data_IF_707104989112
#
_entry.id   IF_707104989112
#
_cell.length_a   1.000
_cell.length_b   1.000
_cell.length_c   1.000
_cell.angle_alpha   90.00
_cell.angle_beta   90.00
_cell.angle_gamma   90.00
#
_symmetry.space_group_name_H-M   'P 1'
#
loop_
_entity.id
_entity.type
_entity.pdbx_description
1 polymer ?
#
# COMPACT_ATOMS: atom_id res chain seq x y z
N UNK A 1 -24.18 6.53 -12.08
CA UNK A 1 -24.36 6.73 -11.19
C UNK A 1 -23.07 6.56 -9.99
N UNK A 2 -23.15 7.79 -9.35
CA UNK A 2 -21.77 7.81 -8.52
C UNK A 2 -21.76 6.50 -7.14
N UNK A 3 -21.31 6.44 -7.04
CA UNK A 3 -21.51 6.02 -5.70
C UNK A 3 -22.36 6.84 -4.04
N UNK A 4 -21.91 7.66 -4.65
CA UNK A 4 -22.99 8.55 -3.57
C UNK A 4 -24.47 8.71 -3.91
N UNK A 5 -24.47 8.22 -4.84
CA UNK A 5 -25.99 8.38 -5.63
C UNK A 5 -26.69 7.04 -5.31
N UNK A 6 -25.58 5.69 -5.28
CA UNK A 6 -25.94 5.02 -4.85
C UNK A 6 -26.50 4.58 -3.23
N UNK A 7 -25.41 4.96 -2.54
CA UNK A 7 -25.75 4.99 -1.15
C UNK A 7 -27.07 5.73 -0.46
N UNK A 8 -27.30 6.73 -1.13
CA UNK A 8 -28.57 7.74 -0.94
C UNK A 8 -30.03 7.05 -1.62
N UNK A 9 -29.82 6.34 -2.62
CA UNK A 9 -31.02 5.50 -3.28
C UNK A 9 -30.81 3.79 -1.87
N UNK A 10 -30.23 3.55 -1.77
CA UNK A 10 -30.27 2.62 -0.77
C UNK A 10 -30.04 2.94 0.48
N UNK A 11 -30.39 4.38 1.27
CA UNK A 11 -30.16 4.49 2.72
C UNK A 11 -29.34 4.37 3.60
N UNK A 12 -27.94 4.65 2.79
CA UNK A 12 -26.88 3.95 3.77
C UNK A 12 -26.61 5.24 4.36
N UNK A 13 -26.16 5.29 5.77
CA UNK A 13 -25.40 6.39 6.72
C UNK A 13 -24.08 6.82 5.59
N UNK A 14 -23.72 6.08 5.08
CA UNK A 14 -22.09 6.57 4.12
C UNK A 14 -22.23 7.63 3.21
N UNK A 15 -23.06 8.04 3.43
CA UNK A 15 -23.79 8.81 2.04
C UNK A 15 -23.58 10.24 2.32
N UNK A 16 -23.72 11.35 1.17
CA UNK A 16 -23.05 12.72 1.61
C UNK A 16 -24.42 13.46 2.75
N UNK A 17 -25.39 12.51 2.88
CA UNK A 17 -26.81 12.55 3.56
C UNK A 17 -26.22 12.90 5.59
N UNK A 18 -25.33 11.80 5.26
CA UNK A 18 -24.73 12.08 6.62
C UNK A 18 -22.82 11.46 7.21
N UNK A 19 -22.76 10.74 6.85
CA UNK A 19 -20.99 10.78 7.18
C UNK A 19 -20.34 11.49 5.93
N UNK A 20 -20.65 11.34 4.50
CA UNK A 20 -19.96 11.58 3.43
C UNK A 20 -18.95 11.05 3.24
N UNK A 21 -18.67 9.35 3.18
CA UNK A 21 -17.98 8.78 2.96
C UNK A 21 -18.07 8.73 1.38
N UNK A 22 -18.78 8.43 0.76
CA UNK A 22 -18.82 7.95 -0.09
C UNK A 22 -17.92 8.30 -1.96
N UNK A 23 -18.29 9.60 -1.30
CA UNK A 23 -17.17 10.49 -2.58
C UNK A 23 -15.63 9.79 -2.23
N UNK A 24 -14.90 9.93 -1.28
CA UNK A 24 -13.81 9.61 -1.15
C UNK A 24 -13.73 7.98 -1.70
N UNK A 25 -14.54 6.69 -1.20
CA UNK A 25 -14.66 5.58 -1.67
C UNK A 25 -14.96 5.24 -3.37
N UNK A 26 -15.78 6.43 -3.60
CA UNK A 26 -16.11 5.80 -5.45
C UNK A 26 -14.75 6.54 -6.08
N UNK A 27 -13.83 7.29 -5.94
CA UNK A 27 -12.49 8.03 -6.29
C UNK A 27 -11.35 6.07 -5.86
N UNK A 28 -11.85 6.22 -4.50
CA UNK A 28 -10.70 4.89 -4.42
C UNK A 28 -10.99 3.63 -4.81
N UNK A 29 -12.22 3.35 -5.34
CA UNK A 29 -12.69 1.80 -5.69
C UNK A 29 -13.04 2.20 -7.06
N UNK A 30 -13.42 3.56 -7.38
CA UNK A 30 -14.25 3.41 -9.03
C UNK A 30 -12.55 2.52 -10.20
N UNK A 31 -11.42 2.47 -9.88
CA UNK A 31 -11.10 1.67 -11.35
C UNK A 31 -11.31 0.14 -10.60
N UNK A 32 -11.92 -0.20 -9.82
CA UNK A 32 -12.26 -1.87 -9.55
C UNK A 32 -13.60 -2.03 -9.36
N UNK A 33 -14.34 -1.25 -10.51
CA UNK A 33 -15.50 -1.94 -10.20
C UNK A 33 -16.75 -2.90 -10.98
N UNK A 34 -15.42 -3.21 -12.04
CA UNK A 34 -16.18 -4.20 -13.00
C UNK A 34 -15.07 -5.41 -12.61
N UNK A 35 -14.10 -5.61 -11.47
CA UNK A 35 -13.57 -6.15 -11.66
C UNK A 35 -14.04 -7.58 -10.61
N UNK A 36 -13.67 -8.48 -10.62
CA UNK A 36 -14.22 -9.79 -10.03
C UNK A 36 -13.20 -10.01 -8.67
N UNK A 37 -14.07 -9.73 -7.50
CA UNK A 37 -13.08 -9.33 -6.53
C UNK A 37 -14.22 -10.06 -5.18
N UNK A 38 -13.47 -10.47 -3.90
CA UNK A 38 -14.11 -10.30 -2.93
C UNK A 38 -14.42 -9.09 -1.83
N UNK A 39 -15.30 -8.28 -1.68
CA UNK A 39 -15.54 -7.15 -0.45
C UNK A 39 -15.98 -7.85 0.77
N UNK A 40 -15.39 -7.79 1.80
CA UNK A 40 -15.87 -7.81 3.34
C UNK A 40 -16.25 -6.54 3.91
N UNK A 41 -17.45 -6.51 4.42
CA UNK A 41 -18.02 -5.70 5.69
C UNK A 41 -18.56 -6.26 6.57
N UNK A 42 -17.52 -5.63 7.65
CA UNK A 42 -18.11 -6.19 9.03
C UNK A 42 -19.04 -5.25 9.78
N UNK A 43 -19.83 -5.40 10.25
CA UNK A 43 -21.28 -4.55 10.35
C UNK A 43 -22.19 -4.70 9.61
N UNK A 44 -23.34 -5.77 9.29
CA UNK A 44 -24.49 -5.60 8.03
C UNK A 44 -25.41 -4.49 8.76
N UNK A 45 -26.24 -4.89 10.43
CA UNK A 45 -27.29 -4.19 10.30
C UNK A 45 -28.52 -4.39 9.41
N UNK A 46 -29.03 -3.31 8.89
CA UNK A 46 -30.11 -3.53 7.80
C UNK A 46 -29.96 -3.69 6.48
N UNK A 47 -28.50 -4.15 6.13
CA UNK A 47 -28.19 -4.28 4.74
C UNK A 47 -27.97 -3.47 3.70
N UNK A 48 -28.15 -2.18 4.28
CA UNK A 48 -28.34 -1.10 2.68
C UNK A 48 -26.78 -0.75 2.33
N UNK A 49 -26.22 -0.93 2.86
CA UNK A 49 -23.92 -0.59 2.21
C UNK A 49 -24.19 -2.01 2.01
N UNK A 50 -24.37 -3.36 2.00
CA UNK A 50 -23.77 -3.63 1.73
C UNK A 50 -25.22 -4.28 -0.33
N UNK A 51 -26.56 -3.72 -0.36
CA UNK A 51 -26.60 -3.69 -1.36
C UNK A 51 -25.96 -2.30 -2.26
N UNK A 52 -25.78 -1.41 -1.72
CA UNK A 52 -24.93 -0.13 -2.60
C UNK A 52 -23.27 -0.99 -2.96
N UNK A 53 -22.81 -1.55 -2.37
CA UNK A 53 -21.63 -2.18 -2.93
C UNK A 53 -21.74 -3.30 -3.75
N UNK A 54 -22.76 -3.95 -3.95
CA UNK A 54 -23.46 -5.03 -5.00
C UNK A 54 -23.85 -4.59 -6.29
N UNK A 55 -24.60 -2.91 -6.40
CA UNK A 55 -24.71 -2.35 -6.82
C UNK A 55 -23.52 -1.48 -7.61
N UNK A 56 -22.98 -0.66 -7.23
CA UNK A 56 -20.89 0.03 -7.52
C UNK A 56 -20.65 -1.23 -7.63
N UNK A 57 -20.40 -2.45 -7.09
CA UNK A 57 -18.69 -3.78 -8.11
C UNK A 57 -20.15 -4.45 -8.85
N UNK A 58 -19.67 -4.73 -10.25
CA UNK A 58 -20.49 -5.29 -11.42
C UNK A 58 -20.31 -6.61 -10.93
N UNK A 59 -19.36 -6.88 -10.81
CA UNK A 59 -18.64 -8.32 -10.65
C UNK A 59 -18.35 -8.68 -9.00
N UNK A 60 -17.92 -7.82 -8.23
CA UNK A 60 -17.65 -8.12 -6.66
C UNK A 60 -18.99 -9.68 -6.22
N UNK A 61 -18.32 -10.46 -5.25
CA UNK A 61 -18.64 -11.18 -4.22
C UNK A 61 -18.61 -9.98 -2.89
N UNK A 62 -20.09 -9.78 -2.40
CA UNK A 62 -20.05 -8.70 -1.31
C UNK A 62 -19.99 -9.94 0.08
N UNK A 63 -19.61 -9.69 0.86
CA UNK A 63 -19.79 -10.63 2.26
C UNK A 63 -19.88 -9.77 3.38
N UNK A 64 -20.92 -10.06 3.95
CA UNK A 64 -21.44 -9.13 5.00
C UNK A 64 -21.10 -10.31 6.34
N UNK A 65 -20.82 -9.41 7.45
CA UNK A 65 -20.17 -10.24 8.58
C UNK A 65 -21.26 -9.97 9.72
N UNK A 66 -21.42 -9.94 10.71
CA UNK A 66 -22.68 -9.77 11.56
C UNK A 66 -22.65 -10.74 12.91
N UNK A 67 -22.47 -10.28 14.27
CA UNK A 67 -23.30 -11.04 15.42
C UNK A 67 -24.34 -11.83 15.22
N UNK A 68 -25.23 -10.73 14.84
CA UNK A 68 -26.67 -10.56 14.85
C UNK A 68 -27.28 -11.73 14.16
N UNK A 69 -27.60 -13.01 13.83
CA UNK A 69 -27.66 -14.33 13.01
C UNK A 69 -29.14 -13.38 12.04
N UNK A 70 -29.94 -12.41 12.27
CA UNK A 70 -31.31 -11.79 11.74
C UNK A 70 -30.59 -11.64 10.63
N UNK A 71 -29.25 -10.88 10.66
CA UNK A 71 -28.24 -9.98 9.31
C UNK A 71 -28.91 -10.92 8.42
N UNK A 72 -28.42 -12.67 8.98
CA UNK A 72 -28.83 -13.63 7.11
C UNK A 72 -29.88 -13.09 6.34
N UNK A 73 -30.99 -12.72 6.81
CA UNK A 73 -31.95 -11.72 5.57
C UNK A 73 -31.58 -11.23 4.94
N UNK A 74 -30.22 -10.48 4.60
CA UNK A 74 -29.89 -9.90 3.91
C UNK A 74 -28.74 -10.66 2.33
N UNK A 75 -28.38 -12.03 2.98
CA UNK A 75 -28.33 -12.89 2.06
C UNK A 75 -28.77 -12.95 0.39
N UNK A 76 -28.11 -12.88 -0.32
CA UNK A 76 -28.78 -12.75 -1.96
C UNK A 76 -27.68 -12.80 -3.04
N UNK A 77 -28.37 -12.39 -4.44
CA UNK A 77 -27.24 -12.24 -5.31
C UNK A 77 -25.99 -11.75 -5.02
N UNK A 78 -24.86 -12.42 -5.64
CA UNK A 78 -23.22 -11.58 -4.93
C UNK A 78 -23.03 -11.34 -3.69
N UNK A 79 -24.18 -11.36 -2.79
CA UNK A 79 -24.57 -11.10 -1.29
C UNK A 79 -24.82 -11.69 -0.37
N UNK A 80 -22.82 -12.64 0.55
CA UNK A 80 -23.28 -13.66 1.42
C UNK A 80 -23.20 -13.02 2.78
N UNK A 81 -23.47 -13.27 4.00
CA UNK A 81 -23.44 -13.32 4.81
C UNK A 81 -22.91 -14.41 6.17
N UNK A 82 -22.11 -14.01 6.56
CA UNK A 82 -21.32 -14.95 7.60
C UNK A 82 -21.90 -14.46 9.05
N UNK A 83 -22.09 -15.43 9.94
CA UNK A 83 -22.38 -14.74 11.30
C UNK A 83 -21.60 -15.39 12.42
N UNK A 84 -21.00 -14.14 12.79
CA UNK A 84 -19.72 -14.58 13.40
C UNK A 84 -19.29 -13.11 14.52
N UNK A 85 -17.98 -13.54 15.20
CA UNK A 85 -17.75 -12.00 15.98
C UNK A 85 -16.64 -11.70 15.16
N UNK A 86 -16.57 -10.35 15.01
CA UNK A 86 -15.37 -10.19 14.52
C UNK A 86 -13.65 -9.88 15.73
N UNK A 87 -14.32 -10.26 16.86
CA UNK A 87 -13.47 -10.76 18.24
C UNK A 87 -12.85 -11.97 18.60
N UNK A 88 -13.07 -12.70 17.38
CA UNK A 88 -13.38 -14.42 17.16
C UNK A 88 -11.68 -14.57 16.21
N UNK A 89 -10.66 -15.09 16.77
CA UNK A 89 -9.23 -15.36 15.59
C UNK A 89 -10.29 -16.42 14.77
N UNK A 90 -10.74 -17.25 15.35
CA UNK A 90 -10.73 -18.42 14.34
C UNK A 90 -12.24 -18.23 13.33
N UNK A 91 -12.83 -17.67 13.82
CA UNK A 91 -13.97 -17.07 12.84
C UNK A 91 -13.22 -16.61 11.41
N UNK A 92 -12.55 -15.20 11.96
CA UNK A 92 -11.61 -14.38 10.94
C UNK A 92 -10.76 -15.48 10.12
N UNK A 93 -10.20 -16.04 10.72
CA UNK A 93 -9.48 -16.85 9.92
C UNK A 93 -10.20 -17.68 8.88
N UNK A 94 -10.82 -18.14 9.18
CA UNK A 94 -11.67 -19.47 8.06
C UNK A 94 -12.67 -18.11 7.08
N UNK A 95 -13.15 -16.86 7.82
CA UNK A 95 -13.63 -15.99 6.80
C UNK A 95 -12.45 -15.83 5.43
N UNK A 96 -11.38 -15.50 5.87
CA UNK A 96 -10.60 -15.00 4.76
C UNK A 96 -9.91 -16.13 4.36
N UNK A 97 -9.86 -17.34 4.36
CA UNK A 97 -9.58 -18.06 3.98
C UNK A 97 -10.82 -18.61 3.06
N UNK A 98 -11.95 -17.99 3.24
CA UNK A 98 -13.12 -18.81 2.72
C UNK A 98 -13.21 -17.90 1.69
N UNK A 99 -13.42 -16.44 1.59
CA UNK A 99 -13.03 -15.36 0.67
C UNK A 99 -12.16 -14.35 0.85
N UNK A 100 -11.13 -14.90 0.34
CA UNK A 100 -9.63 -13.94 -0.20
C UNK A 100 -9.73 -12.68 -0.18
N UNK A 101 -10.08 -11.37 0.71
CA UNK A 101 -10.38 -10.38 0.71
C UNK A 101 -9.51 -9.38 -0.30
N UNK A 102 -10.17 -8.78 -1.02
CA UNK A 102 -9.60 -7.24 -2.02
C UNK A 102 -9.70 -6.13 -1.15
N UNK A 103 -10.94 -5.82 -0.96
CA UNK A 103 -11.42 -5.01 -0.03
C UNK A 103 -11.79 -5.37 1.20
N UNK A 104 -11.73 -4.62 2.40
CA UNK A 104 -12.27 -4.91 3.82
C UNK A 104 -13.12 -3.49 4.59
N UNK A 105 -13.84 -3.80 4.93
CA UNK A 105 -14.67 -2.37 5.41
C UNK A 105 -15.16 -2.85 6.98
N UNK A 106 -14.15 -2.11 7.99
CA UNK A 106 -14.45 -2.53 9.47
C UNK A 106 -15.66 -1.19 10.12
N UNK A 107 -16.80 -1.66 9.88
CA UNK A 107 -17.55 -0.77 10.62
C UNK A 107 -18.62 -1.24 11.31
N UNK A 108 -18.14 -2.31 12.35
CA UNK A 108 -18.51 -3.19 13.28
C UNK A 108 -18.36 -2.33 14.38
N UNK A 109 -18.21 -3.26 15.68
CA UNK A 109 -18.49 -2.45 16.87
C UNK A 109 -17.72 -1.28 17.40
N UNK A 110 -17.11 -0.58 16.66
CA UNK A 110 -16.55 0.50 16.91
C UNK A 110 -15.59 0.45 18.27
N UNK A 111 -15.15 -1.07 18.40
CA UNK A 111 -14.70 -0.87 19.73
C UNK A 111 -13.00 -0.80 19.53
N UNK A 112 -12.24 0.49 19.99
CA UNK A 112 -11.23 0.51 19.33
C UNK A 112 -10.12 -1.03 19.23
N UNK A 113 -10.27 -1.90 20.63
CA UNK A 113 -9.58 -3.14 20.63
C UNK A 113 -10.33 -4.00 19.31
N UNK A 114 -11.41 -4.07 19.09
CA UNK A 114 -12.24 -4.56 18.03
C UNK A 114 -11.05 -4.39 16.69
N UNK A 115 -11.19 -3.20 16.59
CA UNK A 115 -10.66 -2.35 15.16
C UNK A 115 -9.57 -3.35 15.55
N UNK A 116 -8.55 -2.97 16.24
CA UNK A 116 -7.08 -2.97 15.98
C UNK A 116 -7.02 -4.40 15.50
N UNK A 117 -7.82 -5.48 16.59
CA UNK A 117 -7.85 -6.35 16.68
C UNK A 117 -7.71 -7.24 15.22
N UNK A 118 -8.69 -6.51 14.61
CA UNK A 118 -9.47 -7.43 13.30
C UNK A 118 -8.85 -7.09 12.44
N UNK A 119 -7.88 -5.58 12.08
CA UNK A 119 -7.12 -4.97 11.34
C UNK A 119 -5.83 -6.09 11.50
N UNK A 120 -5.42 -6.11 12.08
CA UNK A 120 -3.99 -7.53 12.72
C UNK A 120 -3.88 -8.87 11.85
N UNK A 121 -5.00 -9.28 12.26
CA UNK A 121 -5.91 -10.90 11.24
C UNK A 121 -6.58 -10.44 10.28
N UNK A 122 -7.07 -9.79 9.63
CA UNK A 122 -7.43 -9.94 8.04
C UNK A 122 -6.47 -9.04 7.12
N UNK A 123 -5.62 -7.88 7.83
CA UNK A 123 -4.75 -7.39 6.69
C UNK A 123 -4.03 -8.38 6.09
N UNK A 124 -3.06 -9.20 6.83
CA UNK A 124 -2.24 -10.23 6.55
C UNK A 124 -2.81 -11.17 5.09
N UNK A 125 -3.98 -11.34 5.11
CA UNK A 125 -4.81 -12.31 4.29
C UNK A 125 -5.12 -11.57 3.39
N UNK A 126 -5.23 -10.36 3.27
CA UNK A 126 -6.08 -8.90 2.36
C UNK A 126 -4.77 -9.40 1.12
N UNK A 127 -5.46 -9.35 -0.67
CA UNK A 127 -4.72 -9.66 -1.66
C UNK A 127 -3.99 -8.60 -1.80
N UNK A 128 -2.79 -8.69 -2.19
CA UNK A 128 -1.79 -7.80 -2.88
C UNK A 128 -2.47 -6.43 -3.92
N UNK A 129 -2.43 -5.28 -3.45
CA UNK A 129 -2.74 -3.83 -3.84
C UNK A 129 -4.26 -3.71 -3.59
N UNK A 130 -4.66 -4.58 -2.27
CA UNK A 130 -6.23 -4.24 -1.84
C UNK A 130 -6.14 -3.39 -0.73
N UNK A 131 -7.07 -2.58 -0.28
CA UNK A 131 -7.65 -1.69 0.52
C UNK A 131 -8.28 -2.65 1.85
N UNK A 132 -7.90 -1.81 3.10
CA UNK A 132 -8.22 -1.97 4.50
C UNK A 132 -8.48 -0.44 4.89
N UNK A 133 -10.11 -0.52 5.22
CA UNK A 133 -10.94 0.40 5.89
C UNK A 133 -11.25 0.33 7.22
N UNK A 134 -11.36 1.53 8.13
CA UNK A 134 -11.91 1.36 9.39
C UNK A 134 -12.78 2.65 9.40
N UNK A 135 -13.55 2.27 9.53
CA UNK A 135 -15.01 3.53 9.76
C UNK A 135 -15.35 4.12 11.19
N UNK A 136 -16.14 4.81 11.48
CA UNK A 136 -16.27 5.61 12.73
C UNK A 136 -14.97 5.71 13.93
N UNK A 137 -13.87 6.32 13.72
CA UNK A 137 -12.68 6.43 14.24
C UNK A 137 -13.12 7.81 14.77
N UNK A 138 -13.07 8.11 16.09
CA UNK A 138 -13.53 9.14 16.59
C UNK A 138 -12.82 10.32 16.30
N UNK A 139 -13.36 11.66 15.85
CA UNK A 139 -12.90 12.64 15.33
C UNK A 139 -10.99 13.02 15.51
N UNK A 140 -10.64 12.55 14.20
CA UNK A 140 -9.01 12.56 14.01
C UNK A 140 -8.66 14.13 14.66
N UNK A 141 -9.56 14.98 14.62
CA UNK A 141 -9.24 16.42 14.77
C UNK A 141 -9.29 16.71 16.38
N UNK A 142 -9.63 16.24 17.53
CA UNK A 142 -9.71 16.26 19.15
C UNK A 142 -8.72 15.43 19.27
N UNK A 143 -7.04 15.62 19.32
CA UNK A 143 -5.61 15.32 20.00
C UNK A 143 -5.93 14.92 21.54
N UNK A 144 -7.34 15.46 22.18
CA UNK A 144 -6.79 15.37 23.79
C UNK A 144 -7.67 14.01 24.12
N UNK A 145 -8.37 13.64 23.48
CA UNK A 145 -9.01 12.15 23.28
C UNK A 145 -8.20 10.90 22.41
N UNK A 146 -7.28 10.78 22.89
CA UNK A 146 -6.63 9.22 21.43
C UNK A 146 -7.00 8.53 22.43
N UNK A 147 -7.80 7.42 21.72
CA UNK A 147 -8.29 6.19 21.55
C UNK A 147 -7.28 5.55 21.25
N UNK A 148 -7.17 4.78 21.28
CA UNK A 148 -6.31 3.77 21.24
C UNK A 148 -5.70 3.23 19.51
N UNK A 149 -7.11 2.93 19.07
CA UNK A 149 -7.32 2.83 17.54
C UNK A 149 -6.95 4.01 16.22
N UNK A 150 -7.33 5.45 17.20
CA UNK A 150 -6.62 6.19 16.19
C UNK A 150 -5.12 6.41 16.36
N UNK A 151 -4.61 6.29 17.87
CA UNK A 151 -3.03 6.39 17.80
C UNK A 151 -2.72 5.18 17.32
N UNK A 152 -3.02 4.15 16.91
CA UNK A 152 -2.78 2.97 16.58
C UNK A 152 -1.98 3.39 14.74
N UNK A 153 -3.54 3.79 14.53
CA UNK A 153 -3.77 3.70 12.64
C UNK A 153 -3.11 5.06 12.41
N UNK A 154 -3.04 6.13 13.16
CA UNK A 154 -1.96 7.53 13.19
C UNK A 154 -0.70 7.16 12.90
N UNK A 155 0.12 6.04 13.84
CA UNK A 155 0.96 5.25 14.13
C UNK A 155 1.39 4.80 12.81
N UNK A 156 0.99 4.01 12.23
CA UNK A 156 0.78 3.10 10.99
C UNK A 156 0.74 4.11 9.58
N UNK A 157 0.13 5.50 9.59
CA UNK A 157 0.22 6.45 8.51
C UNK A 157 1.67 6.96 8.60
N UNK A 158 2.21 7.42 10.06
CA UNK A 158 2.92 7.36 9.73
C UNK A 158 4.45 7.14 9.46
N UNK A 159 4.20 5.38 9.51
CA UNK A 159 5.51 4.66 8.93
C UNK A 159 5.21 4.15 7.96
N UNK A 160 4.38 4.76 7.32
CA UNK A 160 3.60 4.43 5.79
C UNK A 160 4.08 5.25 4.83
N UNK A 161 3.67 6.90 5.60
CA UNK A 161 4.52 8.09 5.27
C UNK A 161 6.30 8.33 4.89
N UNK A 162 6.61 7.40 5.99
CA UNK A 162 8.09 7.41 5.93
C UNK A 162 9.04 6.38 5.31
N UNK A 163 7.85 5.17 4.57
CA UNK A 163 8.66 4.39 3.85
C UNK A 163 9.30 3.23 5.39
N UNK A 164 9.00 3.14 6.20
CA UNK A 164 9.35 2.69 7.16
C UNK A 164 8.69 1.56 7.78
N UNK A 165 7.91 1.24 6.87
CA UNK A 165 6.84 0.04 7.12
C UNK A 165 6.07 -0.47 5.38
N UNK A 166 6.88 -1.21 4.89
CA UNK A 166 6.85 -1.92 3.38
C UNK A 166 5.57 -2.74 3.36
N UNK A 167 4.80 -3.03 4.52
CA UNK A 167 3.53 -3.61 3.96
C UNK A 167 2.38 -2.91 3.43
N UNK A 168 2.47 -1.59 3.66
CA UNK A 168 1.76 0.09 3.09
C UNK A 168 2.35 0.18 1.25
N UNK A 169 1.57 0.47 0.63
CA UNK A 169 1.79 1.54 -0.12
C UNK A 169 1.53 2.78 -0.35
N UNK A 170 0.04 2.67 0.40
CA UNK A 170 -0.49 4.21 0.65
C UNK A 170 -1.14 4.11 1.81
N UNK A 171 -1.22 4.85 2.60
CA UNK A 171 -2.27 5.11 3.64
C UNK A 171 -3.19 6.76 3.62
N UNK A 172 -4.43 6.65 3.34
CA UNK A 172 -5.11 7.68 3.25
C UNK A 172 -6.20 7.66 4.16
N UNK A 173 -6.04 9.32 5.14
CA UNK A 173 -7.04 9.56 6.00
C UNK A 173 -7.47 10.31 5.37
N UNK A 174 -9.01 10.13 5.81
CA UNK A 174 -10.52 10.13 5.61
C UNK A 174 -11.25 11.16 6.47
N UNK A 175 -12.04 11.83 6.61
CA UNK A 175 -13.03 12.36 7.70
C UNK A 175 -13.76 11.26 8.30
N UNK A 176 -13.10 10.52 9.74
CA UNK A 176 -14.02 9.76 10.72
C UNK A 176 -13.63 8.22 9.83
N UNK A 177 -12.21 8.07 9.00
CA UNK A 177 -11.93 6.84 8.75
C UNK A 177 -10.45 7.04 8.19
N UNK A 178 -10.11 6.04 8.01
CA UNK A 178 -8.68 5.51 7.36
C UNK A 178 -8.48 4.25 6.36
N UNK A 179 -7.86 4.61 5.57
CA UNK A 179 -7.56 3.24 4.64
C UNK A 179 -6.12 2.91 4.34
N UNK A 180 -5.86 1.86 4.46
CA UNK A 180 -4.52 1.62 4.51
C UNK A 180 -4.84 0.52 3.29
N UNK A 181 -3.67 0.48 1.84
CA UNK A 181 -3.30 -0.05 1.31
C UNK A 181 -2.42 -1.14 1.00
N UNK A 182 -2.45 -2.29 0.96
CA UNK A 182 -1.51 -2.84 0.87
C UNK A 182 -0.37 -3.10 -0.30
N UNK A 183 0.57 -3.00 0.09
CA UNK A 183 1.88 -3.15 -0.87
C UNK A 183 1.69 -4.04 -2.07
N UNK A 184 1.54 -4.07 -3.05
CA UNK A 184 2.01 -5.25 -4.35
C UNK A 184 3.40 -5.56 -4.57
N UNK A 185 3.50 -7.11 -4.31
CA UNK A 185 5.10 -7.26 -4.87
C UNK A 185 5.73 -6.63 -6.62
N UNK A 186 6.31 -6.15 -6.86
CA UNK A 186 6.72 -5.43 -7.97
C UNK A 186 6.49 -6.13 -9.21
N UNK A 187 6.28 -6.84 -9.92
CA UNK A 187 6.57 -7.72 -11.15
C UNK A 187 7.95 -7.19 -11.67
N UNK A 188 9.03 -7.18 -11.35
CA UNK A 188 9.96 -6.65 -11.88
C UNK A 188 10.36 -6.93 -13.56
N UNK A 189 9.73 -8.27 -13.84
CA UNK A 189 9.62 -8.33 -15.40
C UNK A 189 9.17 -7.92 -16.49
N UNK A 190 7.43 -8.01 -15.67
CA UNK A 190 6.27 -7.14 -17.06
C UNK A 190 7.15 -5.40 -16.85
N UNK A 191 7.61 -5.52 -15.76
CA UNK A 191 8.21 -3.62 -15.35
C UNK A 191 9.29 -3.18 -16.18
N UNK A 192 10.07 -3.73 -15.93
CA UNK A 192 11.51 -3.90 -16.50
C UNK A 192 11.24 -3.30 -18.32
N UNK A 193 10.07 -4.75 -18.69
CA UNK A 193 9.74 -5.10 -20.05
C UNK A 193 9.24 -3.25 -20.39
N UNK A 194 8.52 -2.63 -19.64
CA UNK A 194 7.77 -1.69 -19.99
C UNK A 194 8.68 -0.54 -19.99
N UNK A 195 9.35 -0.03 -18.88
CA UNK A 195 10.62 0.85 -18.87
C UNK A 195 11.60 1.10 -19.61
N UNK A 196 12.13 -0.32 -20.72
CA UNK A 196 13.64 -0.14 -20.94
C UNK A 196 13.21 0.49 -21.95
N UNK A 197 12.29 0.57 -22.82
CA UNK A 197 12.13 1.16 -24.37
C UNK A 197 12.23 2.32 -23.68
N UNK A 198 11.77 2.97 -23.05
CA UNK A 198 11.43 4.50 -22.33
C UNK A 198 12.95 5.26 -22.15
N UNK A 199 13.54 4.53 -21.02
CA UNK A 199 15.08 4.45 -20.25
C UNK A 199 15.87 4.95 -21.25
N UNK A 200 15.87 4.06 -22.74
CA UNK A 200 16.78 3.64 -23.88
C UNK A 200 16.56 5.62 -24.30
N UNK A 201 15.45 5.76 -24.53
CA UNK A 201 15.10 7.38 -25.50
C UNK A 201 15.44 8.28 -24.80
N UNK A 202 15.47 8.20 -23.47
CA UNK A 202 15.32 9.52 -22.43
C UNK A 202 16.43 9.87 -22.80
N UNK A 203 15.92 11.61 -23.52
CA UNK A 203 17.32 12.51 -23.63
C UNK A 203 18.36 13.08 -22.32
N UNK A 204 17.89 12.49 -21.29
CA UNK A 204 18.63 12.85 -19.98
C UNK A 204 19.69 11.73 -19.52
N UNK A 205 20.80 11.89 -19.08
CA UNK A 205 21.85 10.93 -18.32
C UNK A 205 21.23 10.45 -17.17
N UNK A 206 20.24 11.08 -16.68
CA UNK A 206 19.76 11.10 -15.11
C UNK A 206 18.98 9.68 -15.24
N UNK A 207 18.28 9.41 -16.42
CA UNK A 207 17.85 8.67 -16.68
C UNK A 207 18.12 7.10 -16.99
N UNK A 208 19.50 7.13 -17.08
CA UNK A 208 20.37 6.06 -17.12
C UNK A 208 20.81 5.98 -15.83
N UNK A 209 20.39 6.51 -14.70
CA UNK A 209 21.03 6.30 -13.62
C UNK A 209 20.04 5.89 -12.53
N UNK A 210 18.63 6.56 -13.20
CA UNK A 210 17.55 6.25 -12.46
C UNK A 210 16.85 4.74 -12.36
N UNK A 211 17.84 4.31 -14.09
CA UNK A 211 17.36 3.41 -14.87
C UNK A 211 18.45 2.35 -14.00
N UNK A 212 19.43 2.59 -13.75
CA UNK A 212 20.55 1.57 -13.24
C UNK A 212 20.05 1.50 -11.51
N UNK A 213 19.50 1.79 -10.98
CA UNK A 213 18.79 2.19 -9.67
C UNK A 213 17.91 0.83 -9.73
N UNK A 214 16.58 1.40 -10.72
CA UNK A 214 16.24 0.29 -10.59
C UNK A 214 16.31 -1.31 -11.08
N UNK A 215 17.15 -1.06 -12.14
CA UNK A 215 17.96 -2.61 -12.35
C UNK A 215 18.33 -3.24 -11.28
N UNK A 216 18.92 -2.36 -10.26
CA UNK A 216 19.64 -2.96 -9.26
C UNK A 216 18.41 -3.44 -8.12
N UNK A 217 17.50 -2.74 -7.94
CA UNK A 217 16.26 -2.96 -7.18
C UNK A 217 15.43 -4.57 -7.56
N UNK A 218 15.79 -4.41 -9.00
CA UNK A 218 14.93 -5.77 -9.31
C UNK A 218 16.23 -7.26 -9.51
N UNK A 219 16.98 -6.93 -8.88
CA UNK A 219 18.12 -7.91 -8.57
C UNK A 219 18.97 -8.47 -9.89
N UNK A 220 18.66 -6.98 -11.00
CA UNK A 220 19.54 -7.63 -12.18
C UNK A 220 20.79 -6.86 -12.78
N UNK A 221 21.58 -6.71 -11.59
CA UNK A 221 22.73 -6.43 -11.23
C UNK A 221 23.73 -5.55 -12.33
N UNK A 222 24.37 -7.27 -12.99
CA UNK A 222 24.92 -6.50 -14.18
C UNK A 222 24.14 -5.35 -15.16
N UNK A 223 23.15 -5.91 -15.40
CA UNK A 223 22.40 -4.97 -16.38
C UNK A 223 22.27 -3.28 -15.72
N UNK A 224 22.01 -3.19 -14.81
CA UNK A 224 22.49 -1.99 -13.96
C UNK A 224 23.83 -1.41 -13.77
N UNK A 225 24.95 -2.32 -13.35
CA UNK A 225 26.17 -2.17 -13.63
C UNK A 225 26.58 -1.38 -14.85
N UNK A 226 26.32 -2.04 -16.21
CA UNK A 226 27.05 -1.51 -17.50
C UNK A 226 25.44 -0.42 -17.57
N UNK A 227 24.58 -0.07 -17.64
CA UNK A 227 24.00 0.98 -17.36
C UNK A 227 24.62 2.01 -16.51
N UNK A 228 24.79 1.96 -15.28
CA UNK A 228 25.48 3.34 -14.40
C UNK A 228 27.09 3.46 -15.74
N UNK A 229 27.83 2.39 -16.03
CA UNK A 229 29.32 3.03 -16.58
C UNK A 229 28.86 3.21 -17.74
N UNK A 230 27.64 3.20 -18.54
CA UNK A 230 27.54 3.86 -19.85
C UNK A 230 27.36 5.81 -19.78
N UNK A 231 26.31 5.88 -18.09
CA UNK A 231 25.78 7.14 -17.86
C UNK A 231 27.51 7.78 -17.68
N UNK A 232 28.10 6.87 -16.82
CA UNK A 232 29.40 7.42 -16.43
C UNK A 232 30.30 8.05 -18.06
N UNK A 233 30.30 7.62 -18.34
CA UNK A 233 30.84 7.59 -19.96
C UNK A 233 31.00 9.10 -20.55
N UNK A 234 29.42 8.88 -20.49
CA UNK A 234 28.42 10.01 -20.54
C UNK A 234 29.03 11.76 -19.91
N UNK A 235 28.76 10.92 -18.75
CA UNK A 235 28.78 12.53 -17.78
C UNK A 235 29.72 11.99 -16.68
N UNK A 236 31.65 11.90 -16.81
CA UNK A 236 32.30 11.34 -15.67
C UNK A 236 32.83 11.52 -14.70
N UNK A 237 31.90 13.40 -14.39
CA UNK A 237 32.20 13.96 -13.66
C UNK A 237 30.60 14.75 -12.72
N UNK A 238 29.77 13.83 -13.05
CA UNK A 238 29.00 13.49 -12.11
C UNK A 238 29.05 12.52 -10.82
N UNK A 239 29.04 13.46 -10.11
CA UNK A 239 29.06 12.26 -8.46
C UNK A 239 28.19 11.43 -8.11
N UNK A 240 27.13 12.11 -8.37
CA UNK A 240 25.60 10.76 -8.29
C UNK A 240 25.86 9.59 -9.04
N UNK A 241 26.56 9.46 -10.41
CA UNK A 241 26.80 8.25 -10.97
C UNK A 241 27.79 7.30 -10.21
N UNK A 242 29.34 8.36 -10.02
CA UNK A 242 29.51 7.37 -9.49
C UNK A 242 29.17 6.73 -8.04
N UNK A 243 28.27 7.31 -7.10
CA UNK A 243 28.15 6.93 -5.77
C UNK A 243 27.15 5.83 -6.24
N UNK A 244 25.66 5.59 -7.65
CA UNK A 244 25.29 4.43 -7.50
C UNK A 244 26.67 3.37 -8.29
N UNK A 245 26.77 3.85 -8.94
CA UNK A 245 28.18 2.65 -9.26
C UNK A 245 28.84 2.12 -8.11
N UNK A 246 28.84 2.56 -7.05
CA UNK A 246 29.96 2.42 -5.92
C UNK A 246 28.80 1.11 -5.06
N UNK A 247 27.48 1.42 -5.25
CA UNK A 247 25.99 0.80 -4.72
C UNK A 247 25.60 -0.38 -5.28
N UNK A 248 26.03 -0.61 -6.59
CA UNK A 248 25.92 -1.27 -7.45
C UNK A 248 26.82 -2.36 -7.45
N UNK A 249 28.09 -2.28 -7.27
CA UNK A 249 29.50 -2.77 -7.38
C UNK A 249 29.43 -3.71 -5.71
N UNK A 250 29.04 -2.90 -4.59
CA UNK A 250 29.00 -3.52 -3.50
C UNK A 250 27.98 -4.69 -3.29
N UNK A 251 26.69 -4.35 -3.88
CA UNK A 251 25.84 -5.77 -3.92
C UNK A 251 26.13 -6.38 -4.99
N UNK A 252 26.81 -6.52 -6.29
CA UNK A 252 27.86 -7.37 -6.57
C UNK A 252 28.78 -8.28 -6.22
N UNK A 253 29.13 -7.84 -4.98
CA UNK A 253 30.65 -8.10 -3.69
C UNK A 253 31.96 -7.86 -4.46
N UNK A 254 32.03 -6.83 -5.24
CA UNK A 254 33.03 -6.61 -5.84
C UNK A 254 33.33 -5.30 -4.98
N UNK A 255 34.23 -5.22 -3.83
CA UNK A 255 34.74 -4.41 -2.82
C UNK A 255 35.79 -3.31 -3.75
N UNK A 256 36.56 -3.79 -4.29
CA UNK A 256 37.55 -2.81 -5.15
C UNK A 256 37.06 -1.89 -5.75
N UNK A 257 35.94 -2.13 -6.81
CA UNK A 257 34.76 -1.53 -7.37
C UNK A 257 34.18 -0.31 -6.56
N UNK A 258 33.64 -1.25 -5.89
CA UNK A 258 32.63 -0.10 -4.43
C UNK A 258 33.46 0.66 -4.13
N UNK A 259 34.93 0.64 -3.66
CA UNK A 259 35.52 1.65 -2.68
C UNK A 259 36.20 3.05 -3.63
N UNK A 260 36.80 2.19 -4.90
CA UNK A 260 36.90 3.07 -5.86
C UNK A 260 35.77 4.19 -6.07
N UNK A 261 34.89 3.58 -6.61
CA UNK A 261 33.63 4.44 -6.86
C UNK A 261 33.02 5.28 -6.09
N UNK A 262 33.27 5.08 -4.60
CA UNK A 262 32.78 6.23 -3.16
C UNK A 262 33.86 6.83 -3.22
N UNK A 263 35.05 6.64 -3.15
CA UNK A 263 36.08 8.05 -3.42
C UNK A 263 35.94 8.28 -4.45
N UNK A 264 35.44 8.17 -5.47
CA UNK A 264 35.35 9.10 -6.55
C UNK A 264 34.10 10.31 -6.52
N UNK A 265 32.71 9.29 -6.15
CA UNK A 265 31.64 10.84 -6.29
C UNK A 265 32.28 11.49 -4.65
N UNK A 266 33.08 10.91 -3.64
CA UNK A 266 33.35 12.04 -2.86
C UNK A 266 34.19 13.15 -2.72
N UNK A 267 35.44 12.81 -3.82
CA UNK A 267 36.31 13.64 -4.71
C UNK A 267 35.50 14.56 -5.57
N UNK A 268 34.74 14.12 -6.11
CA UNK A 268 33.85 15.26 -7.06
C UNK A 268 32.66 16.02 -6.11
N UNK A 269 32.30 16.00 -4.87
CA UNK A 269 31.68 16.55 -4.23
C UNK A 269 31.64 16.03 -2.88
N UNK A 270 32.57 16.98 -2.23
CA UNK A 270 33.51 16.53 -0.45
C UNK A 270 32.02 17.36 0.08
N UNK A 271 31.17 18.36 0.03
CA UNK A 271 30.14 18.82 0.59
C UNK A 271 28.89 17.86 0.68
N UNK A 272 29.06 16.50 -0.14
CA UNK A 272 27.90 15.67 0.30
C UNK A 272 27.61 14.98 1.24
N UNK A 273 27.02 14.61 2.27
CA UNK A 273 27.80 14.29 3.31
C UNK A 273 27.28 12.77 3.17
N UNK A 274 26.50 12.73 2.40
CA UNK A 274 26.01 10.88 2.35
C UNK A 274 26.81 10.47 1.13
N UNK A 275 27.94 10.33 0.63
CA UNK A 275 29.09 10.19 -0.21
C UNK A 275 30.27 9.69 0.90
N UNK A 276 30.41 10.73 2.17
CA UNK A 276 31.64 10.80 3.07
C UNK A 276 30.97 9.09 3.96
N UNK A 277 29.82 9.19 4.22
CA UNK A 277 29.36 8.52 5.53
C UNK A 277 28.93 6.74 4.52
N UNK A 278 28.31 6.59 3.63
CA UNK A 278 28.60 5.74 2.71
C UNK A 278 30.18 5.57 2.30
N UNK A 279 31.44 6.03 2.19
CA UNK A 279 32.17 5.56 1.96
C UNK A 279 33.27 4.76 2.92
N UNK A 280 32.71 5.93 4.11
CA UNK A 280 33.46 5.22 5.92
C UNK A 280 32.76 3.68 5.98
N UNK A 281 31.37 3.10 5.81
CA UNK A 281 30.78 2.46 5.96
C UNK A 281 30.95 1.45 5.38
N UNK A 282 31.51 1.50 3.92
CA UNK A 282 32.18 0.40 3.26
C UNK A 282 33.67 0.45 3.42
N UNK A 283 34.62 0.84 4.08
CA UNK A 283 35.51 1.05 4.25
C UNK A 283 35.81 0.06 6.01
N UNK A 284 34.89 0.52 6.62
CA UNK A 284 34.68 -0.83 8.22
C UNK A 284 34.34 -1.90 7.94
N UNK A 285 33.70 -2.28 6.91
CA UNK A 285 33.67 -3.41 6.44
C UNK A 285 34.71 -4.24 5.42
N UNK A 286 35.19 -3.56 4.70
CA UNK A 286 36.66 -4.30 4.34
C UNK A 286 38.22 -4.53 5.48
N UNK A 287 37.88 -4.45 6.13
CA UNK A 287 39.06 -3.72 7.75
C UNK A 287 38.55 -5.52 8.58
#
# INVERSE_FOLDING_TARGET
MTLDDIGILRGTDKSALRQGYLAHYDRMFGPWRDAPLNLIEIGVYNGASLEMWRDFFSQAQIVGVDIDPRCRCHSGERIAIEIGSQADPQFLAALAERYPPFIVIDDGSHLPEHQIFTFERLFPALQAGGCYIVEDLPQWVDRSERSSAVEYFGTLAEAAMDRADERFSRVEVVQGAVALWKSCPIDYVTEVARIEPLARQAPRTESLVFWAEYLMQAGLLDRAFETVSNAIRLEPANPWFQFRLSQISDRMRDQGAALAAARRATALAPQQVIFGKWLKELEARSS
#
